data_IF_281471856384
#
_entry.id   IF_281471856384
#
_cell.length_a   1.000
_cell.length_b   1.000
_cell.length_c   1.000
_cell.angle_alpha   90.00
_cell.angle_beta   90.00
_cell.angle_gamma   90.00
#
_symmetry.space_group_name_H-M   'P 1'
#
loop_
_entity.id
_entity.type
_entity.pdbx_description
1 polymer ?
#
# COMPACT_ATOMS: atom_id res chain seq x y z
N UNK A 1 2.17 8.97 18.43
CA UNK A 1 1.24 7.86 18.78
C UNK A 1 1.81 6.58 18.78
N UNK A 2 1.38 5.55 19.34
CA UNK A 2 1.40 4.01 19.43
C UNK A 2 0.33 3.62 18.22
N UNK A 3 0.80 2.80 16.99
CA UNK A 3 0.15 2.72 15.91
C UNK A 3 -0.02 1.03 15.54
N UNK A 4 -0.87 0.45 15.20
CA UNK A 4 -1.44 -0.89 14.71
C UNK A 4 -1.90 -0.71 13.56
N UNK A 5 -1.52 -1.74 12.34
CA UNK A 5 -1.99 -1.35 11.46
C UNK A 5 -2.49 -3.15 10.67
N UNK A 6 -3.92 -2.56 10.39
CA UNK A 6 -5.04 -3.54 10.05
C UNK A 6 -5.45 -4.46 8.49
N UNK A 7 -4.69 -5.36 8.29
CA UNK A 7 -4.94 -5.47 6.93
C UNK A 7 -6.07 -6.23 6.51
N UNK A 8 -6.64 -5.55 5.00
CA UNK A 8 -7.74 -6.17 4.88
C UNK A 8 -7.63 -6.24 3.29
N UNK A 9 -6.07 -6.31 2.51
CA UNK A 9 -6.18 -6.24 1.14
C UNK A 9 -5.55 -7.11 0.74
N UNK A 10 -4.93 -6.47 -0.81
CA UNK A 10 -4.07 -7.74 -1.26
C UNK A 10 -2.15 -7.55 -1.25
N UNK A 11 -1.60 -7.89 -1.84
CA UNK A 11 -0.43 -8.33 -1.75
C UNK A 11 -0.02 -6.53 -1.48
N UNK A 12 -0.76 -5.85 -3.19
CA UNK A 12 -0.68 -3.95 -3.43
C UNK A 12 -0.51 -3.42 -2.23
N UNK A 13 -1.57 -3.78 -1.71
CA UNK A 13 -2.48 -2.86 -0.21
C UNK A 13 -1.51 -3.47 0.71
N UNK A 14 -0.45 -4.91 0.96
CA UNK A 14 0.26 -4.82 2.08
C UNK A 14 1.75 -4.57 1.66
N UNK A 15 2.23 -4.07 0.53
CA UNK A 15 3.26 -3.24 0.52
C UNK A 15 3.31 -1.76 1.14
N UNK A 16 1.95 -1.02 0.69
CA UNK A 16 1.42 0.19 0.70
C UNK A 16 1.63 0.24 2.52
N UNK A 17 0.64 -0.85 2.95
CA UNK A 17 0.79 -1.05 4.56
C UNK A 17 2.68 -1.36 5.13
N UNK A 18 3.47 -1.42 4.37
CA UNK A 18 5.12 -1.36 5.03
C UNK A 18 5.52 -0.46 4.71
N UNK A 19 5.22 0.19 3.81
CA UNK A 19 5.47 2.03 3.20
C UNK A 19 4.83 2.71 4.61
N UNK A 20 3.87 2.60 4.53
CA UNK A 20 2.76 3.56 5.64
C UNK A 20 3.62 3.02 6.95
N UNK A 21 3.98 2.20 7.68
CA UNK A 21 4.65 1.72 8.73
C UNK A 21 5.93 2.80 9.15
N UNK A 22 7.04 2.09 7.50
CA UNK A 22 8.18 2.86 7.46
C UNK A 22 7.99 4.48 8.12
N UNK A 23 6.74 5.11 6.99
CA UNK A 23 6.84 6.66 6.61
C UNK A 23 6.01 7.00 8.60
N UNK A 24 5.34 6.37 9.00
CA UNK A 24 4.90 6.85 10.67
C UNK A 24 6.04 6.58 11.23
N UNK A 25 6.92 5.68 11.29
CA UNK A 25 7.79 5.51 12.30
C UNK A 25 9.37 6.34 12.29
N UNK A 26 9.08 6.84 11.16
CA UNK A 26 10.28 7.85 10.15
C UNK A 26 9.92 8.80 11.12
N UNK A 27 8.95 9.33 11.15
CA UNK A 27 8.30 10.50 11.96
C UNK A 27 8.20 10.79 13.22
N UNK A 28 8.01 9.30 13.88
CA UNK A 28 8.51 9.82 15.41
C UNK A 28 7.01 8.89 16.44
N UNK A 29 6.38 8.08 15.44
CA UNK A 29 5.45 7.33 16.10
C UNK A 29 5.89 5.86 15.97
N UNK A 30 5.10 4.94 16.56
CA UNK A 30 5.96 3.86 17.06
C UNK A 30 4.87 2.62 16.99
N UNK A 31 5.32 1.83 16.13
CA UNK A 31 4.52 0.56 15.09
C UNK A 31 4.16 -0.58 16.82
N UNK A 32 3.13 -1.28 16.93
CA UNK A 32 2.62 -1.84 18.00
C UNK A 32 2.11 -3.16 17.42
N UNK A 33 2.78 -4.19 18.03
CA UNK A 33 1.89 -6.22 17.33
C UNK A 33 0.79 -5.97 17.24
N UNK A 34 -0.03 -5.58 18.04
CA UNK A 34 -1.41 -5.96 18.54
C UNK A 34 -2.10 -4.63 18.92
N UNK A 35 -3.52 -3.99 18.30
CA UNK A 35 -4.63 -3.31 18.56
C UNK A 35 -4.52 -2.69 19.57
N UNK A 36 -4.47 -4.10 20.67
CA UNK A 36 -4.85 -3.81 22.05
C UNK A 36 -3.57 -2.80 22.74
N UNK A 37 -2.29 -2.53 22.20
CA UNK A 37 -1.28 -2.02 22.77
C UNK A 37 -1.38 -0.25 21.82
N UNK A 38 -2.32 -0.12 20.96
CA UNK A 38 -2.20 0.99 20.11
C UNK A 38 -2.97 2.31 20.70
N UNK A 39 -2.46 3.49 20.17
CA UNK A 39 -3.75 4.66 20.20
C UNK A 39 -4.10 4.37 19.12
N UNK A 40 -3.75 4.78 18.08
CA UNK A 40 -4.32 4.48 16.60
C UNK A 40 -4.52 3.08 16.02
N UNK A 41 -5.62 2.86 15.35
CA UNK A 41 -5.57 1.27 14.61
C UNK A 41 -5.45 2.01 13.39
N UNK A 42 -5.05 1.79 12.42
CA UNK A 42 -5.40 1.67 10.74
C UNK A 42 -5.59 0.30 9.74
N UNK A 43 -6.73 1.08 9.61
CA UNK A 43 -7.20 -0.15 9.06
C UNK A 43 -6.56 0.21 7.25
N UNK A 44 -6.02 -0.59 7.28
CA UNK A 44 -5.50 -0.78 5.43
C UNK A 44 -6.52 -1.07 4.48
N UNK A 45 -7.12 -0.85 3.73
CA UNK A 45 -8.59 -1.23 3.01
C UNK A 45 -8.35 -1.68 1.77
N UNK A 46 -9.43 -2.53 1.33
CA UNK A 46 -9.55 -2.86 -0.45
C UNK A 46 -10.66 -2.33 -0.84
N UNK A 47 -10.72 -1.35 -1.64
CA UNK A 47 -12.09 -0.89 -2.39
C UNK A 47 -12.03 -1.59 -3.55
N UNK A 48 -12.16 -2.71 -3.91
CA UNK A 48 -12.08 -3.51 -5.16
C UNK A 48 -13.36 -4.37 -4.91
N UNK A 49 -13.37 -4.99 -3.70
CA UNK A 49 -13.79 -6.28 -3.78
C UNK A 49 -14.85 -6.42 -2.96
N UNK A 50 -16.16 -6.25 -2.92
CA UNK A 50 -17.36 -5.69 -2.15
C UNK A 50 -17.41 -7.14 -0.74
N UNK A 51 -17.11 -7.98 -0.80
CA UNK A 51 -16.35 -8.80 0.76
C UNK A 51 -15.63 -8.03 1.34
N UNK A 52 -14.54 -7.50 0.92
CA UNK A 52 -13.39 -6.83 1.29
C UNK A 52 -13.54 -5.60 1.48
N UNK A 53 -14.40 -4.47 0.87
CA UNK A 53 -15.41 -3.81 2.17
C UNK A 53 -15.93 -3.59 2.86
N UNK A 54 -16.87 -4.59 3.21
CA UNK A 54 -17.64 -5.12 3.80
C UNK A 54 -16.65 -5.15 5.36
N UNK A 55 -15.84 -5.96 5.14
CA UNK A 55 -14.51 -6.67 6.21
C UNK A 55 -14.17 -5.40 6.83
N UNK A 56 -13.26 -4.48 5.98
CA UNK A 56 -12.87 -3.55 6.52
C UNK A 56 -14.30 -2.45 7.28
N UNK A 57 -15.27 -2.40 6.99
CA UNK A 57 -16.42 -1.70 7.55
C UNK A 57 -16.60 -2.54 9.14
N UNK A 58 -16.93 -3.81 8.69
CA UNK A 58 -17.19 -4.39 9.79
C UNK A 58 -15.99 -4.25 10.89
N UNK A 59 -14.47 -4.02 10.51
CA UNK A 59 -13.55 -3.93 11.50
C UNK A 59 -13.39 -2.97 12.19
N UNK A 60 -13.62 -1.31 11.33
CA UNK A 60 -14.21 -0.48 12.25
C UNK A 60 -14.85 -0.18 12.88
N UNK A 61 -16.17 -0.67 12.66
CA UNK A 61 -17.28 -0.65 13.79
C UNK A 61 -16.61 -1.77 15.04
N UNK A 62 -16.01 -2.61 14.93
CA UNK A 62 -15.76 -3.55 15.56
C UNK A 62 -14.63 -3.10 16.59
N UNK A 63 -13.61 -2.45 15.98
CA UNK A 63 -12.71 -1.47 17.43
C UNK A 63 -13.46 -0.55 17.88
N UNK A 64 -14.13 0.33 17.30
CA UNK A 64 -15.03 1.49 18.15
C UNK A 64 -15.87 1.10 19.21
N UNK A 65 -16.39 -0.46 19.10
CA UNK A 65 -17.37 -1.20 20.14
C UNK A 65 -16.56 -1.86 21.17
N UNK A 66 -14.88 -2.13 20.99
CA UNK A 66 -14.60 -2.82 21.92
C UNK A 66 -13.62 -1.58 22.62
N UNK A 67 -13.19 -0.47 21.92
CA UNK A 67 -11.88 0.07 22.52
C UNK A 67 -12.33 1.83 22.13
N UNK A 68 -13.60 1.94 22.03
CA UNK A 68 -14.18 3.77 22.19
C UNK A 68 -13.06 4.95 21.81
N UNK A 69 -12.45 4.88 22.78
CA UNK A 69 -10.98 5.47 22.80
C UNK A 69 -10.08 5.60 22.39
N UNK A 70 -10.00 4.82 21.06
CA UNK A 70 -9.04 4.46 20.22
C UNK A 70 -9.04 5.29 18.89
N UNK A 71 -8.28 6.04 18.42
CA UNK A 71 -8.36 6.60 16.87
C UNK A 71 -8.35 5.28 16.16
N UNK A 72 -9.43 5.99 14.89
CA UNK A 72 -9.54 4.69 13.64
C UNK A 72 -9.36 5.50 12.33
N UNK A 73 -8.01 5.29 12.01
CA UNK A 73 -7.55 5.63 10.57
C UNK A 73 -8.26 4.46 9.00
N UNK A 74 -8.67 5.44 8.50
CA UNK A 74 -9.29 4.19 7.63
C UNK A 74 -8.12 4.41 6.47
N UNK A 75 -7.59 3.85 5.60
CA UNK A 75 -6.46 4.13 4.87
C UNK A 75 -6.75 3.24 3.50
N UNK A 76 -6.25 3.22 2.53
CA UNK A 76 -6.02 2.66 1.35
C UNK A 76 -6.71 2.45 0.01
N UNK A 77 -7.12 1.51 -0.51
CA UNK A 77 -7.92 1.66 -2.01
C UNK A 77 -9.24 2.28 -1.30
N UNK A 78 -9.97 1.73 -0.45
CA UNK A 78 -11.67 2.28 0.13
C UNK A 78 -11.81 3.99 0.59
N UNK A 79 -10.70 4.09 0.80
CA UNK A 79 -10.08 5.17 1.21
C UNK A 79 -10.49 6.05 0.23
N UNK A 80 -9.15 5.93 -0.43
CA UNK A 80 -8.98 6.35 -2.24
C UNK A 80 -10.44 6.31 -2.86
N UNK A 81 -11.28 5.78 -2.86
CA UNK A 81 -11.87 5.42 -3.83
C UNK A 81 -13.55 5.94 -3.16
N UNK A 82 -13.76 6.25 -2.01
CA UNK A 82 -15.18 6.43 -1.70
C UNK A 82 -14.64 7.54 -0.15
N UNK A 83 -13.83 8.70 -0.35
CA UNK A 83 -13.99 9.14 0.85
C UNK A 83 -14.98 10.64 1.50
N UNK A 84 -15.65 10.52 0.43
CA UNK A 84 -17.08 11.29 1.32
C UNK A 84 -17.83 10.90 1.41
N UNK A 85 -17.86 9.40 1.20
CA UNK A 85 -18.98 8.39 2.21
C UNK A 85 -18.25 8.16 3.22
N UNK A 86 -17.38 8.27 3.04
CA UNK A 86 -16.59 7.60 4.62
C UNK A 86 -16.53 8.46 5.59
N UNK A 87 -16.49 9.49 5.15
CA UNK A 87 -16.30 11.07 6.32
C UNK A 87 -17.74 11.38 6.50
N UNK A 88 -19.08 11.09 5.74
CA UNK A 88 -20.12 11.05 5.92
C UNK A 88 -20.69 10.09 6.77
N UNK A 89 -20.80 9.29 6.31
CA UNK A 89 -21.64 7.87 6.86
C UNK A 89 -21.24 7.19 7.96
N UNK A 90 -19.35 7.07 8.00
CA UNK A 90 -19.23 6.30 8.49
C UNK A 90 -18.16 7.04 10.25
N UNK A 91 -19.25 7.56 11.32
CA UNK A 91 -18.64 8.57 12.06
C UNK A 91 -17.87 7.93 13.25
N UNK A 92 -17.40 6.29 12.91
CA UNK A 92 -16.52 5.55 13.51
C UNK A 92 -15.14 5.80 13.34
N UNK A 93 -14.63 6.52 11.87
CA UNK A 93 -13.44 6.64 11.07
C UNK A 93 -13.03 8.05 12.33
N UNK A 94 -12.15 8.29 12.31
CA UNK A 94 -11.31 9.50 13.44
C UNK A 94 -10.50 10.16 12.09
N UNK A 95 -10.23 9.34 10.71
CA UNK A 95 -9.71 10.01 9.53
C UNK A 95 -9.61 9.11 8.56
N UNK A 96 -9.29 9.74 7.14
CA UNK A 96 -9.09 8.85 6.19
C UNK A 96 -8.21 9.20 5.39
N UNK A 97 -7.45 8.24 4.49
CA UNK A 97 -6.33 8.38 4.19
C UNK A 97 -6.19 7.56 3.04
N UNK A 98 -5.96 8.19 1.65
CA UNK A 98 -5.97 7.74 0.29
C UNK A 98 -4.42 6.92 -0.24
N UNK A 99 -4.80 5.90 -1.02
CA UNK A 99 -2.99 4.91 -1.21
C UNK A 99 -2.57 5.84 -2.33
N UNK A 100 -2.56 6.95 -2.97
CA UNK A 100 -2.39 7.62 -3.86
C UNK A 100 -0.74 8.28 -3.80
N UNK A 101 -0.69 8.84 -1.83
CA UNK A 101 0.30 9.55 -1.65
C UNK A 101 0.64 9.23 -0.08
N UNK A 102 1.32 8.29 0.31
CA UNK A 102 1.73 7.62 1.66
C UNK A 102 2.20 8.59 2.42
N UNK A 103 3.51 10.03 1.50
CA UNK A 103 4.02 10.57 2.35
C UNK A 103 3.27 11.36 3.13
N UNK A 104 1.74 11.68 2.92
CA UNK A 104 1.04 12.44 3.89
C UNK A 104 0.11 12.10 5.04
N UNK A 105 0.61 10.39 5.39
CA UNK A 105 0.37 9.48 6.53
C UNK A 105 0.84 10.42 7.59
N UNK A 106 1.88 11.17 7.85
CA UNK A 106 2.45 11.59 9.35
C UNK A 106 1.28 12.71 9.20
N UNK A 107 1.22 13.42 8.54
CA UNK A 107 0.13 14.25 8.55
C UNK A 107 -1.66 14.01 9.01
N UNK A 108 -1.84 13.19 8.54
CA UNK A 108 -3.36 12.24 8.88
C UNK A 108 -2.80 12.11 10.41
N UNK A 109 -1.80 11.32 10.92
CA UNK A 109 -1.70 10.86 12.63
C UNK A 109 -1.58 12.25 13.05
N UNK A 110 -0.66 13.12 12.74
CA UNK A 110 -1.08 14.58 13.80
C UNK A 110 -2.41 15.35 14.08
N UNK A 111 -3.51 15.02 12.78
CA UNK A 111 -4.29 15.61 12.39
C UNK A 111 -5.41 14.74 13.46
N UNK A 112 -5.38 13.52 13.72
CA UNK A 112 -5.83 12.18 14.71
C UNK A 112 -5.26 12.88 16.62
N UNK A 113 -4.11 13.28 16.27
CA UNK A 113 -3.17 13.62 17.65
C UNK A 113 -3.77 14.93 18.54
N UNK A 114 -4.33 15.88 17.48
CA UNK A 114 -5.03 17.23 17.79
C UNK A 114 -6.52 17.10 17.78
N UNK A 115 -7.14 15.99 17.22
CA UNK A 115 -8.77 15.66 17.59
C UNK A 115 -9.44 16.04 16.18
N UNK A 116 -8.89 16.19 15.57
CA UNK A 116 -8.85 16.79 13.97
C UNK A 116 -9.42 15.69 13.25
N UNK A 117 -10.80 15.43 13.12
CA UNK A 117 -11.28 14.51 12.11
C UNK A 117 -10.91 15.21 10.22
N UNK A 118 -10.25 14.43 9.98
CA UNK A 118 -9.95 14.26 7.80
C UNK A 118 -10.13 13.58 7.47
N UNK A 119 -10.20 14.45 5.98
CA UNK A 119 -9.87 13.32 4.78
C UNK A 119 -8.66 14.02 3.67
N UNK A 120 -7.71 12.92 4.00
CA UNK A 120 -6.47 13.17 3.15
C UNK A 120 -6.40 11.93 1.83
N UNK A 121 -6.67 12.65 0.68
CA UNK A 121 -6.81 11.76 -0.10
C UNK A 121 -6.30 13.06 -1.20
N UNK A 122 -5.63 12.56 -2.81
CA UNK A 122 -4.95 12.77 -3.46
C UNK A 122 -6.30 12.46 -4.89
N UNK A 123 -6.59 13.32 -5.31
CA UNK A 123 -7.88 12.82 -6.49
C UNK A 123 -6.51 12.63 -7.96
N UNK A 124 -5.50 13.02 -7.97
CA UNK A 124 -4.98 12.79 -9.39
C UNK A 124 -3.72 11.72 -9.46
N UNK A 125 -3.86 10.69 -8.47
CA UNK A 125 -2.69 9.41 -8.33
C UNK A 125 -1.61 9.85 -9.28
N UNK A 126 -1.91 9.89 -10.41
CA UNK A 126 -0.77 9.47 -11.79
C UNK A 126 0.01 10.91 -11.82
N UNK A 127 -0.23 11.91 -10.99
CA UNK A 127 1.02 13.12 -11.17
C UNK A 127 1.55 13.05 -9.59
N UNK A 128 1.48 11.68 -9.03
CA UNK A 128 2.29 11.75 -7.45
C UNK A 128 3.79 10.67 -7.97
N UNK A 129 4.86 10.71 -8.18
CA UNK A 129 6.46 10.39 -8.03
C UNK A 129 5.72 8.50 -7.71
N UNK A 130 6.16 7.57 -8.08
CA UNK A 130 6.37 6.10 -7.92
C UNK A 130 7.79 6.08 -7.55
N UNK A 131 7.91 5.30 -6.41
CA UNK A 131 9.81 4.96 -6.34
C UNK A 131 9.51 4.43 -4.49
N UNK A 132 11.12 3.46 -4.71
CA UNK A 132 11.03 3.18 -3.52
C UNK A 132 11.05 3.90 -2.15
N UNK A 133 10.53 3.11 -1.25
CA UNK A 133 10.73 3.54 0.05
C UNK A 133 11.32 2.57 1.03
N UNK A 134 12.00 2.70 1.54
CA UNK A 134 12.90 1.59 2.95
C UNK A 134 11.78 1.15 3.57
N UNK A 135 11.75 0.08 3.26
CA UNK A 135 10.71 -0.87 4.42
C UNK A 135 10.69 -1.48 5.05
N UNK A 136 11.37 -1.22 7.08
CA UNK A 136 11.97 -2.09 7.68
C UNK A 136 11.11 -3.32 8.31
N UNK A 137 9.90 -3.05 8.22
CA UNK A 137 9.26 -3.89 8.36
C UNK A 137 8.40 -4.77 7.16
N UNK A 138 8.47 -6.40 7.19
CA UNK A 138 7.47 -7.17 6.14
C UNK A 138 6.36 -7.51 6.58
N UNK A 139 5.30 -7.72 6.22
CA UNK A 139 4.60 -8.41 6.88
C UNK A 139 4.12 -9.64 6.22
N UNK A 140 5.03 -10.16 5.29
CA UNK A 140 5.08 -11.57 4.89
C UNK A 140 5.37 -12.70 5.61
N UNK A 141 5.27 -13.90 4.99
CA UNK A 141 6.04 -15.35 5.84
C UNK A 141 7.72 -15.34 5.82
N UNK A 142 7.98 -15.13 7.09
CA UNK A 142 9.87 -15.53 7.15
C UNK A 142 10.42 -15.66 5.84
N UNK A 143 11.30 -15.30 5.32
CA UNK A 143 12.09 -15.27 3.93
C UNK A 143 10.90 -15.20 2.34
N UNK A 144 9.90 -14.58 2.56
CA UNK A 144 8.78 -14.39 1.62
C UNK A 144 9.13 -12.34 1.27
N UNK A 145 8.66 -12.19 0.62
CA UNK A 145 8.80 -10.67 0.25
C UNK A 145 7.94 -10.14 -0.76
N UNK A 146 7.19 -9.12 -0.89
CA UNK A 146 6.29 -8.72 -2.34
C UNK A 146 7.71 -7.52 -2.81
N UNK A 147 7.67 -7.28 -3.89
CA UNK A 147 8.31 -5.71 -4.35
C UNK A 147 7.50 -5.76 -5.34
N UNK A 148 6.60 -4.19 -5.05
CA UNK A 148 5.83 -3.50 -6.41
C UNK A 148 6.72 -3.01 -6.88
N UNK A 149 6.71 -3.48 -8.69
CA UNK A 149 7.48 -2.50 -9.62
C UNK A 149 6.42 -1.76 -10.45
N UNK A 150 5.39 -1.79 -10.49
CA UNK A 150 4.43 -0.99 -11.21
C UNK A 150 3.18 -0.55 -10.29
N UNK A 151 2.37 0.96 -10.32
CA UNK A 151 1.56 1.12 -9.71
C UNK A 151 0.51 1.69 -10.67
N UNK A 152 -1.04 1.19 -11.10
CA UNK A 152 -2.07 2.15 -11.82
C UNK A 152 -1.90 1.07 -12.72
N UNK A 153 -3.24 0.58 -13.75
CA UNK A 153 -2.94 0.07 -15.26
C UNK A 153 -3.84 0.90 -15.84
N UNK A 154 -3.44 0.88 -17.40
CA UNK A 154 -4.01 1.33 -18.35
C UNK A 154 -5.49 0.54 -19.60
N UNK A 155 -5.32 -0.88 -18.68
CA UNK A 155 -6.19 -1.86 -19.41
C UNK A 155 -7.53 -1.31 -19.69
N UNK A 156 -8.11 -0.32 -18.49
CA UNK A 156 -9.40 -0.20 -19.00
C UNK A 156 -10.51 -0.87 -18.94
N UNK A 157 -10.30 -2.27 -18.16
CA UNK A 157 -11.15 -3.40 -18.21
C UNK A 157 -12.77 -2.72 -17.61
N UNK A 158 -13.86 -3.48 -18.36
CA UNK A 158 -15.35 -2.73 -18.30
C UNK A 158 -15.71 -2.78 -16.14
N UNK A 159 -15.23 -4.14 -15.76
CA UNK A 159 -15.41 -4.31 -14.64
C UNK A 159 -14.60 -3.88 -13.32
N UNK A 160 -13.29 -2.89 -14.00
CA UNK A 160 -12.23 -2.81 -13.08
C UNK A 160 -12.42 -1.10 -12.73
N UNK A 161 -12.37 -1.27 -11.18
CA UNK A 161 -12.00 0.18 -10.75
C UNK A 161 -10.21 0.37 -10.29
N UNK A 162 -9.65 -0.18 -11.01
CA UNK A 162 -8.04 0.41 -10.43
C UNK A 162 -7.55 1.75 -11.43
N UNK A 163 -7.89 1.79 -12.21
CA UNK A 163 -7.58 2.95 -12.81
C UNK A 163 -8.22 4.40 -12.06
N UNK A 164 -9.43 4.21 -11.41
CA UNK A 164 -9.97 5.14 -10.19
C UNK A 164 -9.49 4.90 -9.12
N UNK A 165 -8.56 3.96 -8.34
CA UNK A 165 -8.16 4.00 -7.44
C UNK A 165 -6.88 4.03 -7.14
N UNK A 166 -5.94 3.74 -8.21
CA UNK A 166 -4.69 3.83 -8.62
C UNK A 166 -3.94 4.91 -9.59
N UNK A 167 -5.09 5.09 -10.49
CA UNK A 167 -4.33 5.68 -11.56
C UNK A 167 -4.03 5.06 -12.69
N UNK A 168 -3.19 5.71 -13.61
CA UNK A 168 -2.81 5.10 -14.55
C UNK A 168 -1.26 4.71 -14.59
N UNK A 169 -0.66 3.98 -15.40
CA UNK A 169 0.26 3.25 -14.86
C UNK A 169 1.41 3.67 -14.51
N UNK A 170 1.97 3.33 -13.98
CA UNK A 170 3.50 3.71 -13.37
C UNK A 170 4.49 2.62 -13.36
N UNK A 171 5.32 2.42 -13.93
CA UNK A 171 6.79 1.78 -13.26
C UNK A 171 7.83 2.61 -12.61
N UNK A 172 8.14 2.20 -12.09
CA UNK A 172 9.66 1.90 -11.21
C UNK A 172 10.83 2.07 -12.36
N UNK A 173 12.15 2.63 -12.16
CA UNK A 173 13.02 2.52 -12.81
C UNK A 173 13.72 1.19 -12.58
N UNK A 174 14.56 0.37 -13.26
CA UNK A 174 14.85 -0.67 -13.37
C UNK A 174 16.23 -0.74 -12.03
N UNK A 175 16.94 0.21 -12.10
CA UNK A 175 17.86 0.59 -10.74
C UNK A 175 17.07 0.86 -9.24
N UNK A 176 16.03 1.34 -9.18
CA UNK A 176 14.87 1.74 -8.00
C UNK A 176 14.56 0.16 -7.84
N UNK A 177 14.10 -0.78 -9.02
CA UNK A 177 13.42 -2.18 -8.60
C UNK A 177 14.59 -3.29 -7.81
N UNK A 178 16.11 -2.75 -8.83
CA UNK A 178 16.79 -3.44 -8.34
C UNK A 178 17.47 -3.51 -6.88
N UNK A 179 17.50 -1.97 -6.73
CA UNK A 179 18.40 -1.49 -5.22
C UNK A 179 17.27 -2.29 -4.23
N UNK A 180 16.10 -2.20 -4.44
CA UNK A 180 15.10 -3.20 -3.33
C UNK A 180 15.50 -4.51 -3.22
N UNK A 181 15.47 -4.54 -4.58
CA UNK A 181 15.95 -6.39 -4.38
C UNK A 181 17.16 -6.80 -3.72
N UNK A 182 18.16 -5.79 -3.86
CA UNK A 182 19.28 -5.85 -3.29
C UNK A 182 19.31 -5.88 -1.35
N UNK A 183 18.09 -4.84 -0.95
CA UNK A 183 18.12 -4.46 -0.02
C UNK A 183 17.36 -5.73 0.90
N UNK A 184 16.41 -6.36 -0.23
CA UNK A 184 15.81 -7.62 0.56
C UNK A 184 16.95 -8.89 0.57
N UNK A 185 17.12 -9.52 -0.12
CA UNK A 185 18.34 -10.26 -0.42
C UNK A 185 18.99 -10.13 0.88
N UNK A 186 19.70 -8.85 0.62
CA UNK A 186 20.53 -8.94 2.11
C UNK A 186 20.29 -8.89 3.54
N UNK A 187 18.84 -8.76 3.57
CA UNK A 187 18.03 -9.24 4.57
C UNK A 187 17.52 -10.66 4.59
N UNK A 188 18.31 -11.52 3.83
CA UNK A 188 17.91 -13.02 4.24
C UNK A 188 16.80 -12.93 3.32
N UNK A 189 15.86 -12.34 2.29
CA UNK A 189 15.18 -12.67 1.67
C UNK A 189 14.79 -13.44 0.58
N UNK A 190 14.36 -15.08 0.44
CA UNK A 190 15.12 -15.82 -0.35
C UNK A 190 13.88 -15.96 -1.22
N UNK A 191 12.66 -15.45 -1.50
CA UNK A 191 11.38 -15.39 -2.32
C UNK A 191 11.10 -14.13 -2.56
N UNK A 192 11.28 -13.59 -3.39
CA UNK A 192 10.24 -12.12 -3.86
C UNK A 192 9.52 -11.89 -4.79
N UNK A 193 8.32 -11.91 -4.91
CA UNK A 193 7.06 -11.72 -5.67
C UNK A 193 7.08 -10.79 -6.29
N UNK A 194 7.54 -10.36 -7.58
CA UNK A 194 7.05 -9.18 -7.89
C UNK A 194 5.54 -9.24 -8.35
N UNK A 195 5.29 -7.72 -7.79
CA UNK A 195 3.76 -7.07 -8.31
C UNK A 195 3.23 -6.33 -9.11
N UNK A 196 2.14 -6.04 -9.21
CA UNK A 196 1.86 -4.92 -9.77
C UNK A 196 0.42 -5.07 -10.27
N UNK A 197 -0.03 -4.36 -11.17
CA UNK A 197 -1.54 -4.84 -11.84
C UNK A 197 -1.38 -5.21 -12.59
N UNK A 198 -1.09 -5.22 -13.76
CA UNK A 198 -0.51 -5.92 -15.09
C UNK A 198 1.52 -5.80 -15.26
N UNK A 199 1.82 -6.78 -14.66
CA UNK A 199 3.57 -6.41 -14.92
C UNK A 199 3.87 -6.55 -16.38
N UNK A 200 3.01 -7.42 -17.40
CA UNK A 200 3.13 -7.24 -19.00
C UNK A 200 3.35 -6.03 -19.59
N UNK A 201 2.95 -5.19 -18.65
CA UNK A 201 2.76 -3.67 -19.38
C UNK A 201 3.92 -2.86 -18.40
N UNK A 202 4.65 -3.62 -17.87
CA UNK A 202 6.06 -2.72 -16.95
C UNK A 202 6.55 -2.01 -18.45
N UNK A 203 7.12 -0.51 -18.07
CA UNK A 203 7.82 0.19 -19.12
C UNK A 203 7.26 1.00 -19.90
N UNK A 204 5.52 0.19 -20.12
CA UNK A 204 5.21 0.78 -21.40
C UNK A 204 4.13 2.20 -21.09
N UNK A 205 4.40 3.16 -19.56
CA UNK A 205 4.33 4.26 -19.82
C UNK A 205 5.56 5.38 -19.95
N UNK A 206 6.85 4.60 -20.15
CA UNK A 206 7.66 5.39 -20.57
C UNK A 206 8.30 5.17 -21.75
N UNK A 207 8.24 4.05 -22.61
CA UNK A 207 8.93 3.76 -23.45
C UNK A 207 8.05 2.97 -24.72
N UNK A 208 6.51 2.92 -24.13
CA UNK A 208 5.48 2.59 -24.98
C UNK A 208 5.85 1.08 -25.41
N UNK A 209 6.26 0.25 -25.05
CA UNK A 209 6.62 -1.37 -24.96
C UNK A 209 7.05 -1.91 -24.03
N UNK A 210 6.67 -2.94 -23.38
CA UNK A 210 6.86 -3.76 -22.10
C UNK A 210 8.52 -3.84 -22.11
N UNK A 211 9.00 -3.61 -20.98
CA UNK A 211 10.41 -3.67 -20.84
C UNK A 211 10.57 -5.13 -19.61
N UNK A 212 9.68 -5.72 -19.19
CA UNK A 212 9.77 -6.77 -18.72
C UNK A 212 10.48 -7.25 -18.37
N UNK A 213 10.82 -7.51 -19.62
CA UNK A 213 12.31 -8.68 -19.67
C UNK A 213 13.38 -8.21 -19.79
N UNK A 214 13.84 -6.88 -20.02
CA UNK A 214 14.97 -6.16 -19.50
C UNK A 214 15.05 -6.02 -18.13
N UNK A 215 13.84 -5.44 -17.32
CA UNK A 215 14.10 -5.81 -16.13
C UNK A 215 14.36 -7.10 -15.40
N UNK A 216 13.78 -8.50 -15.78
CA UNK A 216 14.22 -9.87 -15.22
C UNK A 216 15.66 -10.21 -15.40
N UNK A 217 16.28 -9.31 -16.51
CA UNK A 217 17.69 -9.21 -16.89
C UNK A 217 18.21 -8.91 -16.05
N UNK A 218 17.95 -7.70 -15.78
CA UNK A 218 18.78 -7.03 -15.11
C UNK A 218 19.14 -6.99 -13.29
N UNK A 219 17.57 -7.75 -13.05
CA UNK A 219 17.34 -8.53 -11.37
C UNK A 219 18.07 -9.69 -11.37
N UNK A 220 18.55 -11.08 -12.44
CA UNK A 220 19.32 -11.91 -12.82
C UNK A 220 20.51 -11.10 -12.25
N UNK A 221 21.26 -10.17 -12.08
CA UNK A 221 22.58 -9.85 -11.92
C UNK A 221 23.14 -9.53 -10.65
N UNK A 222 21.68 -9.49 -9.59
CA UNK A 222 21.90 -9.30 -8.40
C UNK A 222 22.19 -10.40 -7.63
N UNK A 223 23.24 -10.06 -6.62
CA UNK A 223 24.21 -11.45 -6.34
C UNK A 223 23.55 -11.68 -5.27
N UNK A 224 22.80 -13.03 -4.86
CA UNK A 224 22.64 -13.43 -3.52
C UNK A 224 22.05 -15.12 -3.93
N UNK A 225 21.27 -15.71 -2.62
CA UNK A 225 20.55 -16.87 -2.92
C UNK A 225 18.92 -16.86 -2.67
N UNK A 226 17.99 -16.53 -4.23
CA UNK A 226 16.94 -16.05 -3.68
C UNK A 226 16.18 -16.52 -5.32
N UNK A 227 15.14 -16.19 -5.34
CA UNK A 227 13.93 -17.10 -6.08
C UNK A 227 13.42 -15.84 -6.30
N UNK A 228 12.86 -15.14 -7.91
CA UNK A 228 12.07 -14.14 -8.21
C UNK A 228 10.80 -14.70 -8.60
N UNK A 229 9.13 -14.47 -8.54
CA UNK A 229 8.26 -14.99 -8.91
C UNK A 229 7.57 -14.06 -9.25
N UNK A 230 6.90 -14.28 -10.57
CA UNK A 230 6.26 -13.05 -11.29
C UNK A 230 4.79 -13.16 -11.90
N UNK A 231 4.19 -12.09 -10.77
CA UNK A 231 2.46 -12.68 -10.26
C UNK A 231 1.79 -11.35 -11.73
N UNK A 232 0.51 -11.48 -11.74
CA UNK A 232 -0.40 -11.16 -12.17
C UNK A 232 0.06 -10.15 -13.44
N UNK A 233 0.14 -11.22 -14.33
CA UNK A 233 0.62 -11.03 -16.06
C UNK A 233 -1.04 -11.13 -16.94
N UNK A 234 -1.33 -10.27 -17.56
CA UNK A 234 -2.57 -10.67 -18.57
C UNK A 234 -1.31 -10.89 -19.96
N UNK A 235 -2.48 -11.77 -19.59
CA UNK A 235 -2.00 -12.58 -21.38
C UNK A 235 -2.77 -12.04 -22.95
#
# INVERSE_FOLDING_TARGET
>A
LKFFIDHHGCAKNQVDGEELAARLEAAGHSYVPSGDEADCIIINTCGFIESAKKESIDAALAIKHFWPDKKVLIAGCLAQRYPEALMTEMTEADGVLGNADLSLAPQALRNLEQGQRSSIVVEQPREIAFGYYPRRRLFDYPGSAHLKITEGCDNRCSYCAIPLIRGSLRSRSMEDVAAELESLVARGIFEVNLIGQDLGAYGRDSSGESDLVRLLERLERVEGDFRLRVLYIHP
#
